data_IF_950861761088
#
_entry.id   IF_950861761088
#
_cell.length_a   1.000
_cell.length_b   1.000
_cell.length_c   1.000
_cell.angle_alpha   90.00
_cell.angle_beta   90.00
_cell.angle_gamma   90.00
#
_symmetry.space_group_name_H-M   'P 1'
#
loop_
_entity.id
_entity.type
_entity.pdbx_description
1 polymer ?
#
# COMPACT_ATOMS: atom_id res chain seq x y z
N UNK A 1 22.28 26.54 44.81
CA UNK A 1 23.79 25.63 45.54
C UNK A 1 22.79 24.79 46.40
N UNK A 2 23.87 23.57 46.44
CA UNK A 2 23.52 22.47 47.46
C UNK A 2 22.85 21.67 46.64
N UNK A 3 23.67 20.97 45.64
CA UNK A 3 23.74 19.12 45.50
C UNK A 3 24.78 18.88 45.95
N UNK A 4 24.61 18.07 47.27
CA UNK A 4 25.91 17.63 48.01
C UNK A 4 25.29 15.74 48.62
N UNK A 5 26.42 15.22 48.85
CA UNK A 5 26.11 13.85 48.35
C UNK A 5 25.08 12.90 48.25
N UNK A 6 25.03 11.89 47.49
CA UNK A 6 24.27 10.91 47.21
C UNK A 6 24.46 10.67 45.43
N UNK A 7 24.76 9.74 45.01
CA UNK A 7 25.33 9.61 43.55
C UNK A 7 23.92 8.77 42.73
N UNK A 8 23.00 9.63 42.41
CA UNK A 8 21.90 9.53 41.74
C UNK A 8 21.65 10.02 40.92
N UNK A 9 21.64 9.58 39.29
CA UNK A 9 21.74 10.21 38.29
C UNK A 9 20.33 10.42 38.07
N UNK A 10 19.54 11.17 38.66
CA UNK A 10 18.11 11.66 38.29
C UNK A 10 17.72 12.63 37.26
N UNK A 11 16.82 11.37 36.03
CA UNK A 11 16.43 12.00 35.08
C UNK A 11 16.35 13.97 34.67
N UNK A 12 16.67 14.37 34.06
CA UNK A 12 15.50 15.61 33.76
C UNK A 12 14.82 14.92 32.61
N UNK A 13 13.76 14.88 33.22
CA UNK A 13 12.48 15.20 32.70
C UNK A 13 12.15 16.50 32.28
N UNK A 14 12.47 16.94 30.53
CA UNK A 14 12.58 18.15 30.06
C UNK A 14 11.02 18.66 30.48
N UNK A 15 11.08 20.27 30.93
CA UNK A 15 9.92 20.73 31.08
C UNK A 15 9.22 20.75 30.30
N UNK A 16 7.84 20.35 30.11
CA UNK A 16 6.60 21.21 30.02
C UNK A 16 6.73 21.71 28.19
N UNK A 17 7.15 20.32 27.45
CA UNK A 17 6.76 20.25 25.64
C UNK A 17 5.29 19.15 25.71
N UNK A 18 4.83 19.06 26.50
CA UNK A 18 3.68 17.99 26.69
C UNK A 18 2.28 18.82 26.77
N UNK A 19 2.07 19.54 27.20
CA UNK A 19 0.63 20.41 27.53
C UNK A 19 0.55 20.92 25.89
N UNK A 20 1.39 21.70 25.46
CA UNK A 20 1.63 22.29 24.17
C UNK A 20 1.29 21.13 22.64
N UNK A 21 1.10 20.02 23.11
CA UNK A 21 0.55 18.76 22.09
C UNK A 21 -0.46 18.84 22.02
N UNK A 22 -1.34 18.93 23.06
CA UNK A 22 -2.90 18.35 23.10
C UNK A 22 -3.50 18.94 21.87
N UNK A 23 -3.58 20.38 21.31
CA UNK A 23 -3.85 21.25 20.54
C UNK A 23 -3.69 20.19 19.31
N UNK A 24 -2.29 19.99 18.99
CA UNK A 24 -2.17 19.18 17.64
C UNK A 24 -2.39 17.73 17.77
N UNK A 25 -2.66 17.27 18.90
CA UNK A 25 -3.03 15.66 19.06
C UNK A 25 -4.65 15.51 18.99
N UNK A 26 -5.74 16.74 19.31
CA UNK A 26 -7.12 16.28 19.46
C UNK A 26 -7.29 17.74 18.55
N UNK A 27 -7.05 17.93 16.76
CA UNK A 27 -7.53 18.46 15.80
C UNK A 27 -8.31 17.19 15.71
N UNK A 28 -9.63 17.43 15.57
CA UNK A 28 -10.13 16.49 14.76
C UNK A 28 -10.30 16.73 13.52
N UNK A 29 -8.95 15.89 12.66
CA UNK A 29 -8.28 16.37 11.44
C UNK A 29 -9.74 16.82 10.62
N UNK A 30 -9.98 17.30 9.80
CA UNK A 30 -10.90 17.83 9.47
C UNK A 30 -10.86 16.15 7.80
N UNK A 31 -11.40 15.31 8.48
CA UNK A 31 -11.73 14.41 7.22
C UNK A 31 -12.87 14.58 6.87
N UNK A 32 -13.09 15.85 6.44
CA UNK A 32 -14.05 16.03 4.98
C UNK A 32 -13.40 15.29 3.72
N UNK A 33 -13.93 14.21 3.73
CA UNK A 33 -13.84 13.42 2.92
C UNK A 33 -13.72 14.44 1.61
N UNK A 34 -12.52 14.30 1.21
CA UNK A 34 -11.80 15.03 -0.48
C UNK A 34 -12.58 13.42 -1.27
N UNK A 35 -13.93 13.11 -1.71
CA UNK A 35 -14.71 12.43 -2.32
C UNK A 35 -13.96 13.06 -3.72
N UNK A 36 -12.75 12.06 -4.55
CA UNK A 36 -12.07 12.34 -5.59
C UNK A 36 -13.01 12.71 -6.58
N UNK A 37 -13.11 13.93 -6.91
CA UNK A 37 -13.57 14.51 -8.11
C UNK A 37 -13.00 14.52 -9.01
N UNK A 38 -12.52 13.46 -9.84
CA UNK A 38 -11.63 13.61 -11.11
C UNK A 38 -12.35 12.78 -11.96
N UNK A 39 -12.82 13.83 -12.71
CA UNK A 39 -13.79 13.55 -13.42
C UNK A 39 -12.80 12.81 -14.73
N UNK A 40 -13.38 11.18 -14.59
CA UNK A 40 -12.69 10.22 -15.40
C UNK A 40 -13.13 10.04 -17.01
N UNK A 41 -12.64 10.11 -17.87
CA UNK A 41 -13.19 10.08 -19.53
C UNK A 41 -13.94 9.08 -19.58
N UNK A 42 -13.03 7.24 -18.83
CA UNK A 42 -13.81 6.07 -18.95
C UNK A 42 -13.40 5.22 -17.77
N UNK A 43 -14.44 4.92 -16.90
CA UNK A 43 -14.43 4.35 -15.59
C UNK A 43 -14.16 2.87 -15.47
N UNK A 44 -13.24 2.51 -15.40
CA UNK A 44 -13.08 0.86 -15.29
C UNK A 44 -13.50 0.71 -13.50
N UNK A 45 -13.60 1.09 -12.53
CA UNK A 45 -13.38 1.16 -11.34
C UNK A 45 -13.60 2.42 -10.40
N UNK A 46 -13.67 2.65 -9.15
CA UNK A 46 -13.66 4.02 -7.98
C UNK A 46 -12.70 4.57 -7.80
N UNK A 47 -12.18 5.55 -8.24
CA UNK A 47 -10.68 5.85 -7.60
C UNK A 47 -10.30 6.07 -6.23
N UNK A 48 -9.62 5.61 -6.49
CA UNK A 48 -8.84 5.34 -5.07
C UNK A 48 -6.92 5.93 -5.51
N UNK A 49 -6.61 6.35 -4.53
CA UNK A 49 -5.26 6.59 -4.82
C UNK A 49 -4.61 6.55 -3.24
N UNK A 50 -3.11 5.84 -3.77
CA UNK A 50 -1.77 5.14 -2.35
C UNK A 50 -3.03 4.10 -1.95
N UNK A 51 -2.77 3.03 -2.88
CA UNK A 51 -3.28 1.70 -2.67
C UNK A 51 -2.46 0.62 -3.57
N UNK A 52 -2.51 -1.08 -2.70
CA UNK A 52 -2.20 -2.00 -3.25
C UNK A 52 -3.13 -2.40 -4.05
N UNK A 53 -3.33 -3.04 -5.45
CA UNK A 53 -4.74 -3.98 -6.13
C UNK A 53 -4.30 -5.33 -6.47
N UNK A 54 -5.61 -5.60 -7.10
CA UNK A 54 -5.25 -7.17 -7.46
C UNK A 54 -5.73 -6.61 -8.87
N UNK A 55 -5.44 -7.04 -10.10
CA UNK A 55 -6.52 -7.34 -11.35
C UNK A 55 -6.21 -8.92 -11.55
N UNK A 56 -7.32 -9.72 -11.31
CA UNK A 56 -7.41 -10.90 -11.68
C UNK A 56 -7.69 -11.14 -13.42
N UNK A 57 -6.74 -11.95 -13.88
CA UNK A 57 -6.62 -12.86 -15.28
C UNK A 57 -8.05 -13.85 -15.34
N UNK A 58 -8.12 -13.97 -16.60
CA UNK A 58 -8.89 -15.34 -17.32
C UNK A 58 -8.55 -16.38 -17.29
N UNK A 59 -7.15 -16.33 -16.98
CA UNK A 59 -6.26 -17.42 -17.06
C UNK A 59 -6.58 -18.31 -15.10
N UNK A 60 -7.11 -17.72 -14.49
CA UNK A 60 -6.70 -17.75 -12.84
C UNK A 60 -5.49 -16.57 -12.09
N UNK A 61 -4.35 -16.51 -13.25
CA UNK A 61 -3.55 -15.47 -12.40
C UNK A 61 -4.34 -14.49 -11.65
N UNK A 62 -3.28 -13.72 -10.93
CA UNK A 62 -3.37 -12.33 -10.89
C UNK A 62 -2.25 -11.34 -10.89
N UNK A 63 -2.74 -10.19 -10.95
CA UNK A 63 -1.20 -8.90 -11.17
C UNK A 63 -1.66 -8.26 -9.99
N UNK A 64 -0.86 -7.87 -8.87
CA UNK A 64 -0.74 -7.20 -7.86
C UNK A 64 0.12 -6.33 -8.57
N UNK A 65 0.00 -5.17 -7.80
CA UNK A 65 1.31 -3.76 -7.97
C UNK A 65 0.66 -2.58 -6.92
N UNK A 66 1.19 -1.67 -6.62
CA UNK A 66 1.53 -0.79 -5.91
C UNK A 66 0.81 0.40 -6.74
N UNK A 67 -0.05 1.73 -6.30
CA UNK A 67 0.05 2.98 -7.06
C UNK A 67 0.39 4.19 -5.62
N UNK A 68 0.49 5.18 -6.30
CA UNK A 68 0.63 6.27 -5.59
C UNK A 68 -0.51 6.92 -6.43
N UNK A 69 -0.97 7.08 -7.64
CA UNK A 69 -1.60 7.59 -8.29
C UNK A 69 -3.10 6.81 -8.90
N UNK A 70 -4.33 7.37 -9.22
CA UNK A 70 -5.73 7.10 -9.33
C UNK A 70 -5.45 5.27 -9.89
N UNK A 71 -6.10 4.56 -9.27
CA UNK A 71 -6.08 3.45 -10.05
C UNK A 71 -7.28 3.25 -10.95
N UNK A 72 -7.98 3.84 -11.13
CA UNK A 72 -8.56 3.76 -12.58
C UNK A 72 -8.07 4.48 -13.44
N UNK A 73 -7.23 5.36 -13.79
CA UNK A 73 -6.33 5.93 -14.70
C UNK A 73 -5.03 4.88 -15.12
N UNK A 74 -4.66 4.04 -13.80
CA UNK A 74 -3.84 2.54 -14.12
C UNK A 74 -4.30 1.83 -14.49
N UNK A 75 -5.53 1.50 -14.43
CA UNK A 75 -6.45 0.28 -15.39
C UNK A 75 -6.30 0.92 -16.88
N UNK A 76 -6.70 2.22 -17.10
CA UNK A 76 -6.46 2.56 -18.19
C UNK A 76 -5.24 2.14 -19.16
N UNK A 77 -4.13 2.52 -18.25
CA UNK A 77 -2.81 2.98 -19.15
C UNK A 77 -2.84 1.35 -19.37
N UNK A 78 -2.87 0.33 -18.33
CA UNK A 78 -2.90 -1.29 -18.35
C UNK A 78 -3.77 -1.73 -20.03
N UNK A 79 -5.04 -1.34 -20.00
CA UNK A 79 -5.82 -1.66 -20.48
C UNK A 79 -5.16 -1.14 -22.27
N UNK A 80 -4.55 0.12 -22.21
CA UNK A 80 -3.76 0.84 -23.36
C UNK A 80 -2.94 -0.38 -24.07
N UNK A 81 -1.95 -0.48 -23.05
CA UNK A 81 -0.93 -1.54 -22.40
C UNK A 81 -0.76 -2.79 -23.18
N UNK A 82 -1.93 -3.35 -22.34
CA UNK A 82 -2.60 -4.77 -23.21
C UNK A 82 -2.94 -5.10 -24.54
N UNK A 83 -3.65 -4.04 -24.99
CA UNK A 83 -3.94 -3.80 -26.48
C UNK A 83 -2.69 -3.29 -27.80
N UNK A 84 -1.38 -2.71 -26.63
CA UNK A 84 -0.58 -2.44 -27.73
C UNK A 84 0.65 -3.17 -27.72
N UNK A 85 1.75 -2.71 -28.29
CA UNK A 85 3.04 -3.75 -28.08
C UNK A 85 4.01 -3.31 -26.62
N UNK A 86 3.41 -2.89 -25.71
CA UNK A 86 4.34 -2.96 -24.36
C UNK A 86 4.87 -3.86 -23.37
N UNK A 87 6.09 -3.80 -23.11
CA UNK A 87 6.57 -4.57 -22.63
C UNK A 87 6.44 -4.45 -20.89
N UNK A 88 5.05 -4.48 -20.73
CA UNK A 88 4.69 -4.37 -19.41
C UNK A 88 4.82 -5.90 -18.66
N UNK A 89 4.78 -6.71 -17.28
CA UNK A 89 4.50 -8.23 -17.01
C UNK A 89 3.39 -8.76 -17.12
N UNK A 90 2.11 -7.33 -17.19
CA UNK A 90 0.57 -7.51 -17.23
C UNK A 90 0.25 -8.14 -18.55
N UNK A 91 1.09 -7.19 -19.98
CA UNK A 91 0.97 -7.12 -21.38
C UNK A 91 1.41 -8.69 -21.58
N UNK A 92 2.91 -8.99 -21.22
CA UNK A 92 3.94 -9.57 -21.70
C UNK A 92 3.40 -10.88 -21.34
N UNK A 93 2.58 -11.36 -20.08
CA UNK A 93 2.07 -12.63 -19.53
C UNK A 93 0.77 -12.81 -20.97
N UNK A 94 -0.15 -11.68 -21.03
CA UNK A 94 -1.61 -11.50 -21.50
C UNK A 94 -1.55 -12.00 -23.01
N UNK A 95 -0.06 -11.56 -23.89
CA UNK A 95 0.99 -12.31 -25.41
C UNK A 95 0.62 -13.66 -24.90
N UNK A 96 1.43 -14.04 -24.41
CA UNK A 96 1.77 -15.39 -24.03
C UNK A 96 1.01 -16.48 -23.97
N UNK A 97 0.17 -16.36 -22.90
CA UNK A 97 -1.35 -17.05 -21.99
C UNK A 97 -2.46 -16.52 -22.90
N UNK A 98 -2.46 -15.63 -23.86
CA UNK A 98 -4.16 -15.31 -24.60
C UNK A 98 -4.93 -15.27 -23.51
N UNK A 99 -4.83 -15.08 -22.44
CA UNK A 99 -5.79 -14.52 -21.27
C UNK A 99 -5.89 -13.12 -21.58
N UNK A 100 -6.84 -12.92 -20.70
CA UNK A 100 -7.82 -11.07 -21.04
C UNK A 100 -7.75 -10.91 -19.11
N UNK A 101 -7.02 -9.47 -18.64
CA UNK A 101 -7.47 -9.02 -17.68
C UNK A 101 -8.67 -8.45 -17.00
N UNK A 102 -8.97 -8.64 -16.34
CA UNK A 102 -10.41 -8.08 -15.71
C UNK A 102 -10.42 -6.78 -14.84
N UNK A 103 -10.69 -5.84 -15.84
CA UNK A 103 -10.32 -4.29 -14.65
C UNK A 103 -11.32 -4.07 -13.40
N UNK A 104 -11.88 -4.96 -13.33
CA UNK A 104 -12.58 -4.45 -11.96
C UNK A 104 -11.82 -4.94 -10.44
N UNK A 105 -10.77 -4.17 -10.88
CA UNK A 105 -9.87 -4.39 -9.45
C UNK A 105 -10.30 -4.29 -8.12
N UNK A 106 -9.46 -5.06 -8.05
CA UNK A 106 -10.17 -5.27 -6.08
C UNK A 106 -8.12 -4.52 -5.36
N UNK A 107 -9.29 -3.93 -4.27
CA UNK A 107 -8.10 -3.46 -3.62
C UNK A 107 -7.90 -4.67 -2.67
N UNK A 108 -6.37 -4.34 -2.45
CA UNK A 108 -5.73 -5.37 -1.12
C UNK A 108 -5.46 -4.70 0.10
N UNK A 109 -4.61 -3.25 -0.09
CA UNK A 109 -4.40 -2.46 1.16
C UNK A 109 -4.26 -1.01 0.33
N UNK A 110 -4.35 -0.28 1.34
CA UNK A 110 -4.07 1.54 1.53
C UNK A 110 -2.98 1.74 2.34
N UNK A 111 -2.17 3.07 2.13
CA UNK A 111 -1.52 3.59 3.11
C UNK A 111 -1.01 4.99 2.03
N UNK A 112 -0.53 5.46 2.58
CA UNK A 112 0.07 6.73 2.14
C UNK A 112 1.63 7.01 1.91
N UNK A 113 2.23 6.06 2.98
CA UNK A 113 3.67 6.41 2.52
C UNK A 113 3.82 5.25 1.22
N UNK A 114 4.91 5.45 0.79
CA UNK A 114 5.08 4.58 -0.58
C UNK A 114 5.41 3.20 -0.36
N UNK A 115 6.69 3.12 0.37
CA UNK A 115 7.45 2.30 1.16
C UNK A 115 6.71 1.36 1.61
N UNK A 116 5.53 1.60 2.65
CA UNK A 116 4.21 0.68 3.38
C UNK A 116 3.76 0.26 2.79
N UNK A 117 3.48 0.73 1.18
CA UNK A 117 2.48 0.19 -0.05
C UNK A 117 3.35 -1.17 -0.84
N UNK A 118 4.72 -0.58 -1.19
CA UNK A 118 5.59 -1.76 -1.38
C UNK A 118 5.91 -2.86 -0.88
N UNK A 119 5.83 -2.85 0.79
CA UNK A 119 5.66 -3.99 1.61
C UNK A 119 4.87 -4.50 1.57
N UNK A 120 3.83 -4.17 1.64
CA UNK A 120 2.06 -4.49 1.78
C UNK A 120 2.05 -5.52 -0.20
N UNK A 121 2.47 -4.85 -1.07
CA UNK A 121 2.83 -5.24 -2.59
C UNK A 121 3.72 -6.83 -2.34
N UNK A 122 4.53 -6.67 -1.67
CA UNK A 122 5.59 -7.40 -1.90
C UNK A 122 5.15 -8.62 -1.01
N UNK A 123 4.18 -8.56 0.30
CA UNK A 123 3.83 -9.71 0.99
C UNK A 123 2.55 -10.05 0.33
N UNK A 124 1.65 -9.47 -0.52
CA UNK A 124 0.36 -10.01 -1.40
C UNK A 124 0.98 -10.88 -2.49
N UNK A 125 1.98 -10.56 -3.44
CA UNK A 125 2.79 -11.57 -3.95
C UNK A 125 2.98 -12.59 -3.69
N UNK A 126 4.00 -12.57 -2.80
CA UNK A 126 4.59 -13.63 -1.60
C UNK A 126 3.33 -14.77 -1.44
N UNK A 127 2.32 -14.11 -0.91
CA UNK A 127 1.31 -14.98 -0.64
C UNK A 127 0.54 -15.35 -1.74
N UNK A 128 0.10 -15.14 -2.74
CA UNK A 128 -0.11 -15.96 -4.04
C UNK A 128 1.20 -16.74 -4.56
N UNK A 129 2.20 -16.53 -5.00
CA UNK A 129 3.34 -16.99 -4.72
C UNK A 129 3.31 -17.45 -6.51
N UNK A 130 3.49 -18.60 -6.89
CA UNK A 130 3.26 -18.23 -8.24
C UNK A 130 2.01 -17.93 -9.27
N UNK A 131 0.90 -17.78 -8.96
CA UNK A 131 -0.26 -17.03 -9.02
C UNK A 131 0.10 -15.55 -9.29
N UNK A 132 0.61 -15.13 -8.99
CA UNK A 132 0.85 -13.81 -9.28
C UNK A 132 2.03 -13.75 -10.32
N UNK A 133 1.57 -12.92 -11.60
CA UNK A 133 2.58 -12.34 -12.31
C UNK A 133 3.18 -11.02 -12.12
N UNK A 134 3.05 -10.36 -11.15
CA UNK A 134 3.81 -9.65 -10.94
C UNK A 134 5.11 -9.74 -10.38
N UNK A 135 6.26 -8.87 -10.50
CA UNK A 135 7.57 -9.58 -9.43
C UNK A 135 7.23 -8.26 -8.58
N UNK A 136 7.74 -8.58 -7.23
CA UNK A 136 7.72 -7.18 -6.18
C UNK A 136 8.66 -6.03 -6.04
N UNK A 137 8.13 -5.15 -5.72
CA UNK A 137 8.77 -4.16 -5.64
C UNK A 137 10.32 -4.21 -4.87
N UNK A 138 10.14 -5.28 -3.91
CA UNK A 138 11.49 -4.79 -2.57
C UNK A 138 11.03 -6.97 -2.60
N UNK A 139 12.30 -7.17 -2.45
CA UNK A 139 12.19 -8.41 -1.36
C UNK A 139 12.21 -7.90 0.43
N UNK A 140 11.49 -9.00 0.64
CA UNK A 140 11.64 -9.13 2.29
C UNK A 140 11.79 -10.50 2.63
N UNK A 141 12.76 -10.20 3.65
CA UNK A 141 13.84 -11.54 3.92
C UNK A 141 12.70 -12.65 5.15
N UNK A 142 12.51 -13.92 5.05
CA UNK A 142 12.05 -14.13 6.09
C UNK A 142 11.62 -14.16 7.68
N UNK A 143 12.72 -13.47 8.30
CA UNK A 143 12.86 -12.68 9.47
C UNK A 143 11.72 -11.37 9.28
N UNK A 144 12.04 -10.69 8.50
CA UNK A 144 10.82 -9.79 8.84
C UNK A 144 9.56 -9.79 8.22
N UNK A 145 9.27 -10.84 7.48
CA UNK A 145 8.17 -11.69 7.11
C UNK A 145 7.55 -12.13 8.94
N UNK A 146 7.95 -12.85 9.47
CA UNK A 146 7.33 -13.59 10.73
C UNK A 146 7.53 -12.22 11.66
N UNK A 147 8.54 -11.24 11.79
CA UNK A 147 7.90 -9.83 12.74
C UNK A 147 6.45 -9.40 12.17
N UNK A 148 6.16 -9.60 11.02
CA UNK A 148 5.28 -8.42 10.08
C UNK A 148 3.61 -9.59 10.55
N UNK A 149 4.11 -10.78 10.34
CA UNK A 149 2.48 -11.66 10.37
C UNK A 149 2.36 -12.14 11.70
N UNK A 150 3.30 -11.49 13.17
CA UNK A 150 3.08 -11.57 13.96
C UNK A 150 1.55 -10.92 14.51
N UNK A 151 1.67 -9.53 13.98
CA UNK A 151 0.89 -8.33 14.37
C UNK A 151 -0.46 -8.36 13.73
N UNK A 152 -0.70 -9.39 12.31
CA UNK A 152 -2.23 -9.85 11.74
C UNK A 152 -2.78 -10.48 12.85
N UNK A 153 -2.78 -11.42 13.56
CA UNK A 153 -3.40 -11.53 14.55
C UNK A 153 -3.92 -11.04 15.64
N UNK A 154 -3.86 -9.79 15.13
CA UNK A 154 -3.79 -8.65 16.85
C UNK A 154 -4.61 -7.49 16.14
N UNK A 155 -5.96 -7.70 15.72
CA UNK A 155 -7.26 -6.70 15.57
C UNK A 155 -8.02 -8.00 15.40
N UNK A 156 -9.25 -7.53 16.40
CA UNK A 156 -9.45 -7.06 17.20
C UNK A 156 -10.30 -8.40 18.11
N UNK A 157 -10.79 -7.97 19.75
CA UNK A 157 -11.77 -8.57 20.61
C UNK A 157 -12.98 -7.49 19.68
#
# INVERSE_FOLDING_TARGET
>A
KIAGSHDIGVVCSAPNKVYSMCHRTNQKRNQEKKQWTIAHRTQYTPCHIGVVYNIQLSCGRCYIKQTGRCVNDRAREHAASVKGTSAGHLSAHCRYCKCTPNFNITIIGRHRNAYAREVIEALAIEDSGQMSVSTPSITIHTKERQYLGRDTNRTTP
#
